data_IF_650889204946
#
_entry.id   IF_650889204946
#
_cell.length_a   1.000
_cell.length_b   1.000
_cell.length_c   1.000
_cell.angle_alpha   90.00
_cell.angle_beta   90.00
_cell.angle_gamma   90.00
#
_symmetry.space_group_name_H-M   'P 1'
#
loop_
_entity.id
_entity.type
_entity.pdbx_description
1 polymer ?
#
# COMPACT_ATOMS: atom_id res chain seq x y z
N UNK A 1 -6.93 -17.47 16.67
CA UNK A 1 -8.15 -16.65 15.46
C UNK A 1 -8.82 -17.62 14.54
N UNK A 2 -9.69 -17.16 14.62
CA UNK A 2 -11.32 -17.75 13.57
C UNK A 2 -10.42 -17.55 12.02
N UNK A 3 -10.75 -18.50 10.87
CA UNK A 3 -10.39 -18.32 9.40
C UNK A 3 -11.10 -16.88 9.37
N UNK A 4 -12.67 -16.74 9.91
CA UNK A 4 -13.38 -14.99 9.32
C UNK A 4 -12.59 -14.17 10.03
N UNK A 5 -12.03 -14.25 10.92
CA UNK A 5 -11.32 -13.05 11.52
C UNK A 5 -10.01 -13.02 10.55
N UNK A 6 -9.36 -13.93 10.51
CA UNK A 6 -8.19 -13.95 9.41
C UNK A 6 -8.26 -13.20 8.58
N UNK A 7 -9.38 -13.26 7.65
CA UNK A 7 -10.07 -12.88 6.11
C UNK A 7 -10.73 -11.52 6.12
N UNK A 8 -11.17 -10.95 7.65
CA UNK A 8 -11.44 -9.68 8.13
C UNK A 8 -10.49 -8.27 7.78
N UNK A 9 -9.71 -9.44 8.68
CA UNK A 9 -8.59 -8.18 8.61
C UNK A 9 -7.41 -8.01 7.75
N UNK A 10 -7.58 -9.40 7.15
CA UNK A 10 -6.82 -9.63 5.78
C UNK A 10 -7.58 -8.20 4.64
N UNK A 11 -8.50 -8.17 4.71
CA UNK A 11 -9.24 -7.38 4.12
C UNK A 11 -8.90 -6.20 3.97
N UNK A 12 -9.46 -5.68 5.80
CA UNK A 12 -9.83 -4.09 6.25
C UNK A 12 -8.26 -3.94 6.11
N UNK A 13 -6.98 -4.73 6.05
CA UNK A 13 -5.61 -3.73 5.85
C UNK A 13 -5.31 -3.94 4.54
N UNK A 14 -5.58 -4.32 3.40
CA UNK A 14 -5.16 -4.53 2.23
C UNK A 14 -5.88 -3.57 0.95
N UNK A 15 -7.10 -2.85 2.06
CA UNK A 15 -8.30 -1.56 1.58
C UNK A 15 -7.35 -0.50 1.78
N UNK A 16 -6.60 -0.80 3.21
CA UNK A 16 -6.22 0.44 3.83
C UNK A 16 -4.33 0.78 3.06
N UNK A 17 -4.10 -0.06 2.74
CA UNK A 17 -2.64 -0.33 1.63
C UNK A 17 -2.84 0.14 0.41
N UNK A 18 -4.10 -0.44 -0.23
CA UNK A 18 -4.51 0.24 -1.42
C UNK A 18 -4.36 1.71 -1.71
N UNK A 19 -5.64 2.00 -0.61
CA UNK A 19 -5.40 3.96 -0.69
C UNK A 19 -4.12 4.32 -1.17
N UNK A 20 -3.11 3.86 0.33
CA UNK A 20 -2.23 4.38 0.41
C UNK A 20 -0.94 4.29 -1.06
N UNK A 21 -1.26 3.28 -1.40
CA UNK A 21 -0.10 2.69 -2.26
C UNK A 21 -1.13 3.69 -3.87
N UNK A 22 -2.08 3.47 -3.98
CA UNK A 22 -2.77 4.59 -4.93
C UNK A 22 -2.23 6.10 -4.92
N UNK A 23 -2.55 6.82 -3.79
CA UNK A 23 -2.13 8.08 -3.75
C UNK A 23 -0.27 8.10 -3.84
N UNK A 24 0.60 7.14 -3.56
CA UNK A 24 1.58 7.08 -3.46
C UNK A 24 2.24 6.80 -4.94
N UNK A 25 1.42 6.33 -5.85
CA UNK A 25 1.44 5.81 -7.42
C UNK A 25 1.17 7.35 -8.33
N UNK A 26 -0.32 7.51 -7.80
CA UNK A 26 -0.84 9.12 -8.25
C UNK A 26 0.14 9.76 -8.57
N UNK A 27 0.50 10.14 -6.87
CA UNK A 27 1.72 11.78 -7.09
C UNK A 27 2.85 11.22 -7.80
N UNK A 28 3.29 9.93 -7.70
CA UNK A 28 5.08 9.69 -8.56
C UNK A 28 4.46 9.82 -10.09
N UNK A 29 3.28 9.33 -10.80
CA UNK A 29 3.10 9.48 -11.62
C UNK A 29 2.74 10.98 -12.46
N UNK A 30 1.81 11.63 -11.53
CA UNK A 30 1.96 13.08 -12.06
C UNK A 30 3.04 13.54 -11.93
N UNK A 31 4.00 13.75 -11.31
CA UNK A 31 5.10 14.46 -10.89
C UNK A 31 6.19 13.79 -12.19
N UNK A 32 6.17 12.40 -12.81
CA UNK A 32 7.37 12.34 -13.46
C UNK A 32 6.85 12.52 -15.16
N UNK A 33 5.12 12.44 -15.59
CA UNK A 33 4.39 13.15 -16.26
C UNK A 33 4.82 14.51 -16.37
N UNK A 34 4.50 15.66 -15.51
CA UNK A 34 5.59 17.08 -15.14
C UNK A 34 6.32 16.98 -16.29
N UNK A 35 7.22 16.24 -15.26
CA UNK A 35 8.95 16.57 -15.83
C UNK A 35 9.26 16.25 -17.34
N UNK A 36 8.68 15.05 -17.56
CA UNK A 36 8.69 14.33 -19.07
C UNK A 36 7.88 15.35 -20.28
N UNK A 37 6.93 16.15 -20.10
CA UNK A 37 6.13 16.95 -20.85
C UNK A 37 6.78 18.32 -20.52
N UNK A 38 7.51 19.00 -20.14
CA UNK A 38 7.94 20.12 -19.88
C UNK A 38 6.63 21.02 -19.30
N UNK A 39 5.89 20.54 -18.83
CA UNK A 39 4.78 21.54 -18.22
C UNK A 39 4.98 22.85 -18.20
N UNK A 40 4.07 23.65 -18.01
CA UNK A 40 3.74 25.16 -18.04
C UNK A 40 4.27 25.31 -16.51
N UNK A 41 4.87 26.50 -16.06
CA UNK A 41 4.67 27.34 -14.47
C UNK A 41 3.57 27.15 -14.26
N UNK A 42 3.14 26.14 -13.02
CA UNK A 42 2.04 26.01 -12.50
C UNK A 42 1.85 27.54 -11.60
N UNK A 43 0.35 27.45 -11.42
CA UNK A 43 -0.40 28.66 -10.73
C UNK A 43 0.01 28.26 -9.52
N UNK A 44 0.43 29.43 -8.89
CA UNK A 44 0.68 29.32 -7.27
C UNK A 44 0.33 28.16 -6.58
N UNK A 45 -1.15 27.58 -6.89
CA UNK A 45 -1.94 26.63 -6.01
C UNK A 45 -1.55 25.52 -6.28
N UNK A 46 -1.01 25.20 -7.91
CA UNK A 46 -0.64 24.11 -8.37
C UNK A 46 0.82 24.06 -7.51
N UNK A 47 1.53 25.24 -7.34
CA UNK A 47 2.98 24.61 -6.97
C UNK A 47 2.91 24.54 -5.95
N UNK A 48 1.82 24.34 -4.74
CA UNK A 48 1.88 24.26 -3.49
C UNK A 48 1.47 22.83 -3.23
N UNK A 49 0.30 22.44 -4.29
CA UNK A 49 -0.13 21.07 -4.52
C UNK A 49 1.04 19.99 -5.45
N UNK A 50 1.93 20.35 -5.58
CA UNK A 50 3.02 19.65 -6.34
C UNK A 50 3.92 19.75 -5.26
N UNK A 51 4.60 20.86 -4.51
CA UNK A 51 5.08 20.49 -3.39
C UNK A 51 4.87 19.86 -2.37
N UNK A 52 3.63 19.83 -2.01
CA UNK A 52 2.85 19.14 -0.67
C UNK A 52 2.75 17.67 -1.51
N UNK A 53 2.76 17.08 -2.73
CA UNK A 53 2.55 16.00 -3.48
C UNK A 53 4.49 15.48 -2.99
N UNK A 54 5.20 16.29 -3.42
CA UNK A 54 6.93 16.42 -3.62
C UNK A 54 7.11 15.97 -2.10
N UNK A 55 6.74 16.47 -0.80
CA UNK A 55 7.19 16.13 0.52
C UNK A 55 6.78 14.76 0.74
N UNK A 56 5.42 14.79 0.04
CA UNK A 56 4.74 13.03 0.02
C UNK A 56 5.35 11.98 -0.25
N UNK A 57 5.90 12.59 -1.23
CA UNK A 57 6.48 11.61 -2.23
C UNK A 57 7.54 11.21 -2.34
N UNK A 58 8.64 12.26 -1.73
CA UNK A 58 10.41 11.98 -1.60
C UNK A 58 10.52 12.10 0.02
N UNK A 59 9.44 11.90 0.72
CA UNK A 59 8.95 11.44 2.02
C UNK A 59 9.82 13.25 3.12
N UNK A 60 8.74 13.52 3.45
CA UNK A 60 8.75 15.20 4.24
C UNK A 60 9.57 14.84 5.45
N UNK A 61 10.88 14.49 5.45
CA UNK A 61 11.52 14.37 6.65
C UNK A 61 11.45 13.01 7.16
N UNK A 62 11.78 13.02 8.86
CA UNK A 62 11.40 11.86 9.22
C UNK A 62 10.36 11.30 9.52
N UNK A 63 9.14 12.04 9.49
CA UNK A 63 7.86 11.58 8.95
C UNK A 63 7.17 10.95 7.93
N UNK A 64 7.92 11.33 7.20
CA UNK A 64 7.62 10.16 5.80
C UNK A 64 8.76 8.83 6.04
N UNK A 65 9.40 8.94 6.21
CA UNK A 65 10.38 7.74 6.81
C UNK A 65 9.94 6.61 8.00
N UNK A 66 9.33 7.44 8.89
CA UNK A 66 8.57 6.71 9.56
C UNK A 66 6.90 6.10 8.95
N UNK A 67 6.80 6.41 8.13
CA UNK A 67 5.40 6.10 7.13
C UNK A 67 5.67 5.36 6.59
N UNK A 68 7.01 5.10 5.71
CA UNK A 68 7.59 3.97 4.77
C UNK A 68 7.57 3.13 5.61
N UNK A 69 7.92 3.02 7.09
CA UNK A 69 8.33 2.18 8.04
C UNK A 69 7.03 0.98 8.24
N UNK A 70 5.99 1.65 8.92
CA UNK A 70 4.51 1.61 8.91
C UNK A 70 4.12 0.71 8.00
N UNK A 71 4.45 1.36 6.70
CA UNK A 71 4.18 0.81 5.38
C UNK A 71 4.72 -0.61 4.76
N UNK A 72 5.49 -1.11 5.17
CA UNK A 72 6.61 -1.82 5.07
C UNK A 72 6.12 -3.08 5.97
N UNK A 73 5.77 -2.48 7.19
CA UNK A 73 5.44 -3.75 8.18
C UNK A 73 3.70 -4.03 7.84
N UNK A 74 3.35 -2.76 7.62
CA UNK A 74 1.91 -3.30 7.12
C UNK A 74 1.21 -4.22 5.79
N UNK A 75 2.83 -3.93 4.80
CA UNK A 75 2.84 -4.97 3.62
C UNK A 75 2.82 -6.11 4.25
N UNK A 76 3.79 -6.44 4.87
CA UNK A 76 4.54 -7.85 5.25
C UNK A 76 3.59 -8.84 6.76
N UNK A 77 2.57 -7.94 7.16
CA UNK A 77 1.46 -8.29 8.04
C UNK A 77 0.58 -8.57 6.97
N UNK A 78 0.49 -8.16 6.25
CA UNK A 78 -0.66 -8.06 5.08
C UNK A 78 -0.58 -9.61 4.55
N UNK A 79 0.74 -9.69 3.81
CA UNK A 79 1.56 -10.72 3.25
C UNK A 79 1.20 -12.34 4.13
N UNK A 80 1.79 -11.83 5.70
CA UNK A 80 1.86 -12.95 6.51
C UNK A 80 0.40 -13.65 6.61
N UNK A 81 -0.84 -12.64 6.91
CA UNK A 81 -2.23 -13.34 7.06
C UNK A 81 -2.68 -14.02 5.52
N UNK A 82 -1.95 -13.26 4.46
CA UNK A 82 -2.44 -13.95 2.85
C UNK A 82 -2.32 -15.52 3.05
N UNK A 83 -1.02 -15.82 3.70
CA UNK A 83 -0.39 -17.03 3.56
C UNK A 83 -0.75 -17.79 4.39
N UNK A 84 -1.16 -17.69 5.28
CA UNK A 84 -2.37 -18.33 6.61
C UNK A 84 -3.43 -18.79 6.35
N UNK A 85 -4.16 -17.68 5.62
CA UNK A 85 -5.53 -18.21 4.57
C UNK A 85 -5.06 -19.36 3.73
N UNK A 86 -3.94 -18.87 2.88
CA UNK A 86 -3.62 -20.30 1.95
C UNK A 86 -3.13 -21.42 2.65
N UNK A 87 -2.76 -21.41 3.85
CA UNK A 87 -1.85 -22.16 4.37
C UNK A 87 -3.35 -23.46 4.93
N UNK A 88 -4.08 -22.52 5.56
CA UNK A 88 -5.29 -23.46 5.82
C UNK A 88 -6.35 -23.46 5.06
N UNK A 89 -6.44 -22.78 3.61
CA UNK A 89 -6.98 -23.72 2.45
C UNK A 89 -6.48 -24.91 2.27
N UNK A 90 -5.11 -24.95 1.59
CA UNK A 90 -4.61 -26.39 1.25
C UNK A 90 -4.99 -27.46 2.71
N UNK A 91 -4.85 -27.34 3.88
CA UNK A 91 -5.14 -28.30 4.84
C UNK A 91 -6.07 -28.82 4.51
N UNK A 92 -7.52 -28.47 4.34
CA UNK A 92 -8.72 -28.87 3.62
C UNK A 92 -8.85 -29.72 2.37
N UNK A 93 -7.96 -29.50 1.20
CA UNK A 93 -7.87 -29.97 0.14
C UNK A 93 -7.15 -31.64 0.33
N UNK A 94 -6.63 -31.43 1.36
CA UNK A 94 -5.98 -33.08 1.69
C UNK A 94 -7.27 -33.82 2.11
N UNK A 95 -7.89 -34.67 0.97
CA UNK A 95 -8.92 -35.95 1.32
C UNK A 95 -8.14 -36.71 2.73
N UNK A 96 -8.48 -36.88 3.78
CA UNK A 96 -8.33 -38.25 4.67
C UNK A 96 -8.13 -39.20 4.16
N UNK A 97 -7.22 -39.84 3.55
CA UNK A 97 -6.75 -41.24 3.12
C UNK A 97 -7.16 -41.71 4.15
N UNK A 98 -8.47 -42.05 4.68
CA UNK A 98 -8.81 -43.20 5.80
C UNK A 98 -8.63 -44.70 4.90
N UNK A 99 -7.31 -44.96 4.99
CA UNK A 99 -7.67 -47.10 4.60
C UNK A 99 -7.65 -47.55 5.98
#
# INVERSE_FOLDING_TARGET
MTERTLRLWHRRLGMVLFVFLLVQAGSGLALSLRHALGGPPAGEGVHRLAAAAADLHHGGGEAGDLGRVLLAAGILVQAGLGAGIGAKARGRRRPSLRL
#
